data_IF_267567270415
#
_entry.id   IF_267567270415
#
_cell.length_a   1.000
_cell.length_b   1.000
_cell.length_c   1.000
_cell.angle_alpha   90.00
_cell.angle_beta   90.00
_cell.angle_gamma   90.00
#
_symmetry.space_group_name_H-M   'P 1'
#
loop_
_entity.id
_entity.type
_entity.pdbx_description
1 polymer ?
#
# COMPACT_ATOMS: atom_id res chain seq x y z
N UNK A 1 16.11 -7.78 -40.81
CA UNK A 1 14.44 -7.70 -40.59
C UNK A 1 13.81 -6.39 -39.35
N UNK A 2 14.29 -5.40 -39.47
CA UNK A 2 13.67 -4.30 -38.42
C UNK A 2 12.31 -3.60 -39.50
N UNK A 3 11.34 -3.44 -39.12
CA UNK A 3 10.11 -2.57 -40.02
C UNK A 3 10.05 -2.02 -38.98
N UNK A 4 9.63 -0.56 -39.01
CA UNK A 4 8.38 0.70 -38.52
C UNK A 4 7.28 -0.18 -38.07
N UNK A 5 7.20 -1.39 -38.42
CA UNK A 5 5.25 -1.56 -37.97
C UNK A 5 5.25 -2.24 -36.87
N UNK A 6 6.22 -2.69 -35.95
CA UNK A 6 6.60 -3.71 -35.16
C UNK A 6 6.59 -3.36 -33.93
N UNK A 7 6.17 -1.92 -33.49
CA UNK A 7 6.25 -1.29 -31.91
C UNK A 7 5.19 -2.07 -31.31
N UNK A 8 5.44 -2.40 -30.02
CA UNK A 8 4.31 -1.87 -29.61
C UNK A 8 3.34 -0.90 -29.59
N UNK A 9 2.13 -0.67 -29.66
CA UNK A 9 1.43 -0.12 -30.23
C UNK A 9 0.64 0.80 -28.90
N UNK A 10 1.15 1.09 -27.28
CA UNK A 10 1.07 1.84 -26.76
C UNK A 10 2.26 2.95 -26.66
N UNK A 11 1.95 3.90 -26.79
CA UNK A 11 3.23 5.02 -26.67
C UNK A 11 2.75 5.67 -25.12
N UNK A 12 1.79 5.32 -24.54
CA UNK A 12 1.76 5.77 -23.28
C UNK A 12 2.70 4.72 -22.05
N UNK A 13 3.92 5.67 -21.90
CA UNK A 13 4.47 4.42 -21.16
C UNK A 13 4.39 5.11 -19.25
N UNK A 14 3.57 4.30 -18.70
CA UNK A 14 2.91 5.04 -17.16
C UNK A 14 3.22 3.77 -15.87
N UNK A 15 3.97 2.67 -16.67
CA UNK A 15 4.96 1.77 -15.84
C UNK A 15 5.65 2.35 -15.13
N UNK A 16 6.72 2.93 -15.25
CA UNK A 16 7.90 3.30 -14.39
C UNK A 16 6.94 4.61 -13.39
N UNK A 17 6.22 5.13 -13.71
CA UNK A 17 5.82 6.22 -12.83
C UNK A 17 4.84 5.19 -11.56
N UNK A 18 3.88 4.30 -12.08
CA UNK A 18 2.93 3.14 -11.68
C UNK A 18 3.93 2.30 -10.48
N UNK A 19 4.90 1.84 -11.03
CA UNK A 19 5.77 0.95 -10.47
C UNK A 19 6.54 1.80 -9.51
N UNK A 20 6.76 3.16 -9.71
CA UNK A 20 7.85 3.94 -8.14
C UNK A 20 6.37 4.03 -6.98
N UNK A 21 5.28 4.43 -7.37
CA UNK A 21 4.57 4.83 -6.63
C UNK A 21 3.96 3.66 -5.77
N UNK A 22 4.33 2.20 -6.33
CA UNK A 22 3.32 1.12 -5.61
C UNK A 22 4.94 0.42 -4.91
N UNK A 23 5.85 1.10 -5.26
CA UNK A 23 7.01 0.51 -4.35
C UNK A 23 7.20 1.55 -3.02
N UNK A 24 6.37 3.55 -3.26
CA UNK A 24 6.31 4.16 -2.02
C UNK A 24 5.16 3.39 -1.16
N UNK A 25 4.32 3.32 -1.67
CA UNK A 25 3.39 2.67 -0.80
C UNK A 25 3.78 2.02 -0.05
N UNK A 26 4.19 0.79 -0.67
CA UNK A 26 4.73 -1.04 0.32
C UNK A 26 5.66 -0.41 1.07
N UNK A 27 6.78 0.51 1.04
CA UNK A 27 7.64 0.80 2.11
C UNK A 27 6.92 2.26 2.80
N UNK A 28 6.09 2.72 2.78
CA UNK A 28 5.67 3.63 4.03
C UNK A 28 4.69 2.49 4.97
N UNK A 29 4.26 1.49 4.18
CA UNK A 29 3.11 0.55 5.24
C UNK A 29 4.40 -0.55 6.09
N UNK A 30 5.13 -1.15 5.15
CA UNK A 30 6.34 -1.94 5.52
C UNK A 30 7.11 -1.08 6.91
N UNK A 31 7.22 0.26 6.90
CA UNK A 31 7.75 0.88 7.90
C UNK A 31 7.04 1.14 9.25
N UNK A 32 5.55 0.99 9.02
CA UNK A 32 5.09 1.09 9.92
C UNK A 32 5.20 -0.41 10.61
N UNK A 33 4.72 -1.60 9.94
CA UNK A 33 4.92 -2.98 10.42
C UNK A 33 6.18 -2.98 11.67
N UNK A 34 7.17 -2.63 10.99
CA UNK A 34 8.52 -2.49 11.73
C UNK A 34 8.86 -1.29 12.61
N UNK A 35 8.00 -0.50 12.57
CA UNK A 35 8.35 -0.07 14.32
C UNK A 35 7.31 -0.43 15.27
N UNK A 36 6.35 -1.34 14.68
CA UNK A 36 5.79 -2.40 15.80
C UNK A 36 6.52 -2.83 16.43
N UNK A 37 7.31 -4.04 15.44
CA UNK A 37 8.37 -4.70 15.52
C UNK A 37 9.26 -4.07 16.74
N UNK A 38 9.71 -3.16 16.59
CA UNK A 38 10.40 -2.48 17.43
C UNK A 38 9.60 -2.00 18.78
N UNK A 39 9.00 -1.77 18.79
CA UNK A 39 8.16 -1.11 20.27
C UNK A 39 7.41 -2.74 20.87
N UNK A 40 7.55 -3.49 20.42
CA UNK A 40 7.38 -4.74 21.06
C UNK A 40 8.12 -5.57 21.79
N UNK A 41 9.70 -5.47 20.51
CA UNK A 41 11.07 -5.51 20.96
C UNK A 41 11.29 -4.33 22.55
N UNK A 42 11.17 -3.19 23.08
CA UNK A 42 11.07 -2.52 23.67
C UNK A 42 10.60 -3.04 24.79
N UNK A 43 9.12 -3.88 24.70
CA UNK A 43 8.26 -3.99 25.85
C UNK A 43 8.96 -5.56 26.21
N UNK A 44 9.19 -6.13 25.08
CA UNK A 44 10.01 -8.05 25.90
C UNK A 44 11.15 -7.19 26.64
N UNK A 45 12.50 -6.23 25.86
CA UNK A 45 13.46 -6.11 26.38
C UNK A 45 13.47 -5.18 28.19
N UNK A 46 12.43 -4.61 28.47
CA UNK A 46 11.65 -4.03 29.64
C UNK A 46 11.03 -4.95 30.56
N UNK A 47 10.31 -5.94 30.11
CA UNK A 47 9.97 -6.95 31.23
C UNK A 47 11.29 -8.28 31.09
N UNK A 48 12.43 -8.06 30.96
CA UNK A 48 13.22 -8.74 31.29
C UNK A 48 13.26 -10.14 30.51
N UNK A 49 12.27 -10.40 29.44
CA UNK A 49 11.85 -11.38 28.97
C UNK A 49 10.60 -12.27 29.64
N UNK A 50 10.52 -12.02 31.25
CA UNK A 50 9.19 -12.37 31.97
C UNK A 50 7.98 -12.46 30.61
N UNK A 51 7.32 -13.77 31.23
CA UNK A 51 6.47 -14.36 29.99
C UNK A 51 6.83 -14.59 28.58
N UNK A 52 7.82 -14.16 28.15
CA UNK A 52 8.48 -15.16 26.65
C UNK A 52 8.78 -16.53 26.52
N UNK A 53 8.14 -17.66 26.25
CA UNK A 53 8.85 -19.03 26.01
C UNK A 53 10.36 -18.72 25.53
N UNK A 54 11.19 -19.48 25.66
CA UNK A 54 12.27 -19.52 25.56
C UNK A 54 12.86 -19.11 23.91
N UNK A 55 12.11 -19.79 22.98
CA UNK A 55 12.28 -19.28 21.75
C UNK A 55 12.80 -18.19 21.60
N UNK A 56 14.12 -18.85 21.79
CA UNK A 56 15.45 -17.67 20.49
C UNK A 56 15.15 -16.61 20.25
N UNK A 57 14.80 -15.58 21.17
CA UNK A 57 14.86 -13.78 20.67
C UNK A 57 16.15 -13.57 21.14
N UNK A 58 17.17 -13.36 20.48
CA UNK A 58 18.28 -12.03 20.83
C UNK A 58 18.40 -11.17 20.89
N UNK A 59 17.49 -10.18 21.50
CA UNK A 59 17.39 -8.97 21.28
C UNK A 59 19.04 -8.05 21.88
N UNK A 60 19.19 -7.37 21.25
CA UNK A 60 20.39 -7.16 20.64
C UNK A 60 21.19 -5.57 21.28
N UNK A 61 20.08 -4.88 21.99
CA UNK A 61 20.26 -3.68 22.17
C UNK A 61 19.02 -3.21 23.22
N UNK A 62 18.86 -2.27 24.13
CA UNK A 62 18.01 -2.34 25.38
C UNK A 62 16.72 -1.35 24.80
N UNK A 63 16.18 -1.26 25.72
CA UNK A 63 14.73 -0.80 25.30
C UNK A 63 14.33 0.58 25.16
N UNK A 64 15.46 1.03 25.71
CA UNK A 64 15.45 2.99 24.66
C UNK A 64 15.88 2.69 23.26
N UNK A 65 16.97 1.86 23.06
CA UNK A 65 17.24 1.73 21.36
C UNK A 65 15.94 1.25 20.65
N UNK A 66 15.44 0.73 21.07
CA UNK A 66 13.98 -0.09 20.14
C UNK A 66 13.40 0.91 20.56
N UNK A 67 13.20 2.17 20.95
CA UNK A 67 11.72 2.85 21.18
C UNK A 67 12.55 3.59 20.30
N UNK A 68 13.62 4.38 19.56
CA UNK A 68 14.41 5.69 19.09
C UNK A 68 14.11 4.59 17.70
N UNK A 69 14.49 3.39 17.14
CA UNK A 69 14.01 2.44 16.30
C UNK A 69 12.30 2.98 15.96
N UNK A 70 11.58 2.11 16.16
CA UNK A 70 10.11 2.78 16.46
C UNK A 70 9.70 4.39 16.17
N UNK A 71 10.42 5.78 16.28
CA UNK A 71 10.34 6.70 16.12
C UNK A 71 10.71 6.94 14.59
N UNK A 72 11.87 6.32 14.71
CA UNK A 72 12.61 6.41 13.19
C UNK A 72 12.05 5.40 12.20
N UNK A 73 10.87 4.44 12.42
CA UNK A 73 10.52 4.07 11.36
C UNK A 73 9.11 4.33 11.25
N UNK A 74 8.48 5.10 12.30
CA UNK A 74 7.25 6.11 12.23
C UNK A 74 7.68 7.46 11.07
N UNK A 75 8.81 8.15 11.18
CA UNK A 75 9.05 9.47 10.50
C UNK A 75 9.68 8.96 9.20
N UNK A 76 10.41 7.42 8.64
CA UNK A 76 10.27 6.88 7.38
C UNK A 76 9.28 6.80 6.85
N UNK A 77 7.84 6.54 7.84
CA UNK A 77 6.57 6.24 7.01
C UNK A 77 5.90 7.49 6.74
N UNK A 78 6.10 9.10 7.40
CA UNK A 78 5.95 10.01 7.13
C UNK A 78 6.46 10.82 5.99
N UNK A 79 7.55 10.46 5.85
CA UNK A 79 8.38 10.57 4.64
C UNK A 79 7.94 10.17 3.20
N UNK A 80 7.34 8.68 3.46
CA UNK A 80 6.85 7.81 1.86
C UNK A 80 5.48 8.33 1.83
N UNK A 81 4.88 9.00 3.21
CA UNK A 81 3.59 9.93 2.48
C UNK A 81 3.09 10.98 1.53
N UNK A 82 4.17 11.35 1.85
CA UNK A 82 5.13 12.85 0.98
C UNK A 82 5.71 12.10 -0.28
N UNK A 83 6.34 11.25 -0.47
CA UNK A 83 6.74 10.61 -1.84
C UNK A 83 5.38 9.85 -2.42
N UNK A 84 4.04 9.44 -1.67
CA UNK A 84 3.77 9.35 -2.38
C UNK A 84 2.58 10.02 -3.52
N UNK A 85 2.54 11.11 -2.69
CA UNK A 85 1.59 12.15 -3.34
C UNK A 85 2.72 12.67 -4.62
N UNK A 86 4.02 12.44 -4.33
CA UNK A 86 4.48 13.20 -5.28
C UNK A 86 4.64 11.82 -6.47
N UNK A 87 4.56 10.76 -6.54
CA UNK A 87 4.32 9.56 -7.36
C UNK A 87 3.05 9.90 -7.67
N UNK A 88 1.76 10.17 -7.27
CA UNK A 88 0.69 10.14 -7.66
C UNK A 88 0.79 11.45 -8.74
N UNK A 89 1.29 12.58 -8.18
CA UNK A 89 1.48 13.88 -9.15
C UNK A 89 2.71 13.32 -10.41
N UNK A 90 3.54 12.56 -10.37
CA UNK A 90 4.26 12.47 -11.40
C UNK A 90 3.49 11.24 -12.66
N UNK A 91 2.60 10.31 -11.68
CA UNK A 91 2.20 9.72 -12.64
C UNK A 91 0.98 10.28 -13.55
N UNK A 92 0.25 11.18 -12.94
CA UNK A 92 -0.80 12.35 -13.36
C UNK A 92 0.17 13.20 -14.80
N UNK A 93 1.08 13.84 -14.17
CA UNK A 93 1.87 14.80 -15.34
C UNK A 93 2.30 13.87 -16.53
N UNK A 94 3.11 12.14 -16.18
CA UNK A 94 3.16 11.66 -17.21
C UNK A 94 2.26 11.23 -18.21
N UNK A 95 0.48 10.72 -17.24
CA UNK A 95 -0.58 10.47 -18.59
C UNK A 95 -0.60 11.55 -19.27
N UNK A 96 -0.48 13.11 -18.58
CA UNK A 96 -0.81 14.82 -19.13
C UNK A 96 0.25 14.50 -20.35
N UNK A 97 1.61 13.92 -20.32
CA UNK A 97 3.00 13.94 -21.60
C UNK A 97 2.05 13.08 -22.68
N UNK A 98 2.13 12.12 -21.86
CA UNK A 98 1.61 10.94 -23.19
C UNK A 98 0.11 10.34 -23.95
N UNK A 99 -0.70 11.97 -23.77
CA UNK A 99 -2.06 12.39 -24.25
C UNK A 99 -2.76 11.48 -23.49
N UNK A 100 -2.55 10.35 -22.63
CA UNK A 100 -4.16 9.58 -21.54
C UNK A 100 -4.75 10.62 -21.03
N UNK A 101 -6.06 10.51 -21.12
CA UNK A 101 -7.56 11.15 -21.06
C UNK A 101 -8.16 10.21 -19.93
N UNK A 102 -7.67 9.13 -19.60
CA UNK A 102 -8.38 8.47 -18.68
C UNK A 102 -9.13 7.49 -19.66
N UNK A 103 -9.94 6.87 -19.11
CA UNK A 103 -10.46 5.60 -19.59
C UNK A 103 -11.90 5.73 -20.30
N UNK A 104 -12.30 5.99 -21.36
CA UNK A 104 -13.85 5.84 -21.96
C UNK A 104 -14.71 4.89 -21.53
N UNK A 105 -14.25 3.95 -21.01
CA UNK A 105 -15.00 2.28 -20.82
C UNK A 105 -15.01 2.36 -19.67
N UNK A 106 -15.18 3.15 -18.70
CA UNK A 106 -16.01 3.46 -16.93
C UNK A 106 -17.12 2.60 -17.24
N UNK A 107 -17.81 2.86 -18.15
CA UNK A 107 -19.05 2.90 -18.64
C UNK A 107 -19.24 1.22 -18.29
N UNK A 108 -17.76 0.54 -18.86
CA UNK A 108 -18.54 -1.31 -19.60
C UNK A 108 -18.23 -2.23 -17.77
N UNK A 109 -17.09 -1.30 -17.10
CA UNK A 109 -17.16 -1.86 -15.56
C UNK A 109 -18.90 -2.27 -14.96
N UNK A 110 -19.36 -1.44 -15.46
CA UNK A 110 -21.20 -1.41 -14.59
C UNK A 110 -22.12 -2.63 -15.46
N UNK A 111 -21.22 -3.32 -16.60
CA UNK A 111 -21.68 -4.48 -16.85
C UNK A 111 -21.15 -5.71 -15.84
N UNK A 112 -19.85 -6.06 -15.40
CA UNK A 112 -19.01 -6.81 -14.89
C UNK A 112 -19.46 -6.43 -13.14
N UNK A 113 -19.72 -7.49 -12.64
CA UNK A 113 -19.52 -8.03 -11.32
C UNK A 113 -18.47 -7.83 -10.66
N UNK A 114 -17.31 -6.99 -10.57
CA UNK A 114 -16.18 -6.86 -10.38
C UNK A 114 -15.54 -7.32 -8.58
N UNK A 115 -16.74 -7.24 -7.64
CA UNK A 115 -16.95 -7.81 -6.72
C UNK A 115 -16.34 -9.07 -6.94
N UNK A 116 -17.77 -10.05 -6.92
CA UNK A 116 -17.27 -11.76 -7.65
C UNK A 116 -16.54 -11.71 -8.46
N UNK A 117 -16.43 -10.92 -9.46
CA UNK A 117 -14.90 -11.22 -9.89
C UNK A 117 -13.76 -11.12 -9.99
N UNK A 118 -13.45 -10.32 -8.60
CA UNK A 118 -11.48 -9.92 -7.95
C UNK A 118 -12.50 -11.33 -7.09
N UNK A 119 -13.03 -11.60 -6.11
CA UNK A 119 -13.65 -12.60 -4.87
C UNK A 119 -12.49 -13.83 -4.99
N UNK A 120 -13.16 -13.98 -6.36
CA UNK A 120 -12.27 -15.95 -7.07
C UNK A 120 -11.46 -16.06 -7.63
N UNK A 121 -10.56 -14.47 -7.07
CA UNK A 121 -9.25 -14.99 -8.54
C UNK A 121 -8.36 -14.24 -8.43
N UNK A 122 -8.41 -13.31 -7.44
CA UNK A 122 -7.13 -12.00 -7.59
C UNK A 122 -6.67 -11.41 -5.76
N UNK A 123 -8.20 -11.13 -5.54
CA UNK A 123 -8.23 -10.10 -4.19
C UNK A 123 -9.66 -10.80 -3.45
N UNK A 124 -9.72 -10.38 -1.91
CA UNK A 124 -10.83 -10.19 -1.56
C UNK A 124 -11.60 -9.24 -1.31
N UNK A 125 -12.30 -8.64 -2.14
CA UNK A 125 -12.83 -7.05 -1.60
C UNK A 125 -13.56 -7.13 -0.52
N UNK A 126 -14.51 -8.37 0.25
CA UNK A 126 -14.64 -8.64 1.28
C UNK A 126 -14.14 -7.95 2.66
N UNK A 127 -12.77 -8.32 2.53
CA UNK A 127 -11.68 -7.77 3.92
C UNK A 127 -11.73 -6.49 3.66
N UNK A 128 -11.70 -5.99 3.29
CA UNK A 128 -12.17 -4.53 2.79
C UNK A 128 -12.77 -3.29 2.27
N UNK A 129 -14.09 -3.83 2.49
CA UNK A 129 -15.19 -3.68 2.02
C UNK A 129 -15.69 -1.93 1.38
N UNK A 130 -15.31 -1.39 2.73
CA UNK A 130 -15.02 0.13 2.45
C UNK A 130 -14.15 0.57 1.48
N UNK A 131 -13.16 0.42 1.58
CA UNK A 131 -12.27 0.72 0.68
C UNK A 131 -12.42 0.23 -0.72
N UNK A 132 -13.09 -0.96 -0.89
CA UNK A 132 -13.66 -1.49 -2.74
C UNK A 132 -14.29 -0.52 -2.85
N UNK A 133 -15.74 -0.25 -1.99
CA UNK A 133 -17.18 0.28 -2.09
C UNK A 133 -16.58 1.74 -2.11
N UNK A 134 -15.31 2.42 -1.96
CA UNK A 134 -14.97 4.20 -2.27
C UNK A 134 -14.17 4.35 -3.42
N UNK A 135 -13.21 2.97 -3.84
CA UNK A 135 -12.87 3.12 -5.47
C UNK A 135 -13.60 2.74 -6.30
N UNK A 136 -14.62 1.35 -6.23
CA UNK A 136 -15.46 1.21 -7.40
C UNK A 136 -16.32 2.11 -7.70
N UNK A 137 -16.65 3.00 -6.51
CA UNK A 137 -17.75 4.12 -6.87
C UNK A 137 -17.08 5.29 -7.38
N UNK A 138 -16.18 5.52 -7.24
CA UNK A 138 -15.04 6.85 -7.95
C UNK A 138 -14.99 6.52 -9.38
N UNK A 139 -14.04 5.45 -9.45
CA UNK A 139 -13.94 4.57 -10.79
C UNK A 139 -14.98 4.75 -11.78
N UNK A 140 -16.20 4.21 -11.16
CA UNK A 140 -17.67 4.22 -11.93
C UNK A 140 -18.20 5.42 -12.41
N UNK A 141 -17.82 6.70 -11.51
CA UNK A 141 -18.67 7.94 -11.59
C UNK A 141 -17.15 9.29 -12.08
N UNK A 142 -16.47 9.00 -12.08
CA UNK A 142 -15.19 9.97 -12.43
C UNK A 142 -14.06 9.56 -13.16
N UNK A 143 -13.18 10.63 -13.97
CA UNK A 143 -12.28 9.48 -14.68
C UNK A 143 -11.12 9.16 -13.72
N UNK A 144 -10.50 8.23 -13.92
CA UNK A 144 -9.71 7.43 -13.62
C UNK A 144 -8.33 8.52 -13.04
N UNK A 145 -8.33 9.50 -14.05
CA UNK A 145 -6.96 10.73 -13.57
C UNK A 145 -7.84 11.13 -12.54
N UNK A 146 -9.09 11.77 -12.00
CA UNK A 146 -9.44 12.00 -11.22
C UNK A 146 -9.74 11.44 -10.07
N UNK A 147 -10.00 9.69 -10.13
CA UNK A 147 -9.12 9.02 -8.96
C UNK A 147 -8.09 8.89 -8.57
N UNK A 148 -7.37 9.17 -9.05
CA UNK A 148 -5.78 8.75 -8.96
C UNK A 148 -5.43 10.25 -8.39
N UNK A 149 -6.14 10.88 -8.46
CA UNK A 149 -5.64 12.57 -7.70
C UNK A 149 -6.47 12.41 -6.24
N UNK A 150 -7.59 12.03 -6.20
CA UNK A 150 -8.25 11.99 -4.87
C UNK A 150 -7.37 11.01 -4.05
N UNK A 151 -7.30 9.63 -4.42
CA UNK A 151 -6.47 8.90 -4.02
C UNK A 151 -4.78 9.39 -3.19
N UNK A 152 -4.28 10.20 -3.88
CA UNK A 152 -3.34 11.27 -3.50
C UNK A 152 -3.46 12.06 -2.40
N UNK A 153 -4.76 12.34 -2.01
CA UNK A 153 -5.11 13.29 -1.13
C UNK A 153 -5.44 12.66 0.56
N UNK A 154 -5.70 10.87 0.16
CA UNK A 154 -6.22 10.31 0.95
C UNK A 154 -5.19 10.17 2.13
N UNK A 155 -4.13 9.58 1.39
CA UNK A 155 -2.53 9.51 2.59
C UNK A 155 -2.39 10.69 3.20
N UNK A 156 -2.87 12.28 2.71
CA UNK A 156 -2.21 13.09 3.94
C UNK A 156 -3.17 12.80 5.46
N UNK A 157 -3.95 11.86 5.54
CA UNK A 157 -4.93 11.41 6.56
C UNK A 157 -3.94 10.33 7.58
N UNK A 158 -2.95 10.51 7.26
CA UNK A 158 -2.02 9.60 7.76
C UNK A 158 -0.78 10.77 8.79
N UNK A 159 -1.00 11.81 8.42
CA UNK A 159 -0.02 12.46 9.10
C UNK A 159 0.11 13.06 10.04
N UNK A 160 -1.61 13.40 10.83
CA UNK A 160 -1.56 13.86 12.48
C UNK A 160 -1.48 12.36 12.82
N UNK A 161 -2.10 11.10 12.80
CA UNK A 161 -2.31 10.07 13.93
C UNK A 161 -0.54 9.87 13.59
N UNK A 162 0.13 9.95 12.76
CA UNK A 162 1.19 8.93 12.92
C UNK A 162 2.15 9.78 13.82
N UNK A 163 2.09 11.41 13.56
CA UNK A 163 2.91 12.37 14.74
C UNK A 163 2.51 12.09 16.26
N UNK A 164 1.24 12.20 16.38
CA UNK A 164 0.51 11.72 17.50
C UNK A 164 1.08 10.17 18.44
N UNK A 165 1.08 8.98 17.61
CA UNK A 165 1.81 8.22 17.54
C UNK A 165 3.63 8.30 18.14
N UNK A 166 4.25 9.56 17.03
CA UNK A 166 5.62 9.39 17.43
C UNK A 166 5.64 10.37 18.87
N UNK A 167 4.25 11.24 18.74
CA UNK A 167 4.45 11.69 20.45
C UNK A 167 4.27 10.94 21.44
N UNK A 168 3.04 10.10 21.08
CA UNK A 168 2.70 8.83 22.62
C UNK A 168 4.20 8.30 22.87
N UNK A 169 5.15 7.50 21.80
CA UNK A 169 6.37 6.78 22.12
C UNK A 169 7.74 7.44 22.78
N UNK A 170 7.36 8.79 22.54
CA UNK A 170 8.50 10.00 22.88
C UNK A 170 7.77 10.07 24.37
N UNK A 171 6.83 10.08 24.78
CA UNK A 171 6.67 9.92 26.16
C UNK A 171 6.57 8.51 27.14
N UNK A 172 6.50 7.71 26.08
CA UNK A 172 6.75 6.12 26.54
C UNK A 172 7.97 6.36 27.37
N UNK A 173 9.16 6.48 26.46
CA UNK A 173 10.60 7.04 26.35
C UNK A 173 10.91 8.05 27.47
N UNK A 174 10.46 8.96 27.72
CA UNK A 174 10.49 9.62 28.82
C UNK A 174 10.27 8.90 30.56
N UNK A 175 8.91 7.84 30.48
CA UNK A 175 8.79 7.03 31.33
C UNK A 175 10.19 6.08 31.68
N UNK A 176 10.88 5.73 30.46
CA UNK A 176 11.70 4.51 30.71
C UNK A 176 13.10 5.12 31.13
N UNK A 177 13.13 6.83 31.03
CA UNK A 177 14.38 7.60 31.25
C UNK A 177 14.16 8.01 32.77
N UNK A 178 13.30 8.14 33.01
CA UNK A 178 12.85 9.02 34.74
C UNK A 178 12.32 7.94 35.60
N UNK A 179 11.51 6.48 34.99
CA UNK A 179 11.46 5.47 36.62
C UNK A 179 11.35 4.00 36.26
N UNK A 180 12.67 4.18 35.07
CA UNK A 180 13.39 2.78 34.69
C UNK A 180 12.11 1.78 34.11
N UNK A 181 12.39 0.68 33.55
CA UNK A 181 11.41 -0.35 33.03
C UNK A 181 10.18 -0.52 33.92
N UNK A 182 9.86 -0.52 35.46
CA UNK A 182 8.96 -0.75 35.87
C UNK A 182 7.72 0.30 35.84
N UNK A 183 7.97 1.64 35.92
CA UNK A 183 7.23 2.73 35.29
C UNK A 183 6.95 2.83 34.14
N UNK A 184 7.54 2.31 33.25
CA UNK A 184 7.69 1.95 31.71
C UNK A 184 6.51 1.10 31.75
N UNK A 185 7.20 -0.21 31.93
CA UNK A 185 5.78 -1.26 31.78
C UNK A 185 4.34 -1.45 32.51
N UNK A 186 4.44 -0.19 33.73
CA UNK A 186 3.17 0.37 34.61
C UNK A 186 2.66 1.02 33.55
N UNK A 187 3.18 1.62 32.78
CA UNK A 187 2.36 2.85 32.37
C UNK A 187 1.47 2.30 31.04
N UNK A 188 2.08 1.46 30.30
CA UNK A 188 1.67 0.67 29.02
C UNK A 188 0.25 0.17 30.11
N UNK A 189 0.82 -0.78 30.74
CA UNK A 189 -0.48 -2.16 31.19
C UNK A 189 -1.55 -1.53 31.92
N UNK A 190 -1.84 -0.35 32.46
CA UNK A 190 -2.41 0.03 33.29
C UNK A 190 -3.03 1.84 32.50
N UNK A 191 -2.72 1.36 30.92
CA UNK A 191 -3.49 2.61 30.05
C UNK A 191 -2.84 4.15 30.27
N UNK A 192 -1.88 3.93 31.09
CA UNK A 192 -1.64 5.99 31.29
C UNK A 192 -1.17 6.49 30.17
N UNK A 193 -0.48 5.44 29.25
CA UNK A 193 0.03 6.06 27.83
C UNK A 193 -0.76 5.39 26.90
N UNK A 194 -1.56 5.68 26.26
CA UNK A 194 -2.71 4.86 25.19
C UNK A 194 -1.58 4.58 23.94
N UNK A 195 -0.80 3.56 23.86
CA UNK A 195 0.10 3.20 22.94
C UNK A 195 -0.73 2.48 22.04
N UNK A 196 -2.05 1.62 22.13
CA UNK A 196 -1.83 0.49 21.95
C UNK A 196 -3.22 1.30 20.48
N UNK A 197 -3.94 2.43 21.40
CA UNK A 197 -4.91 3.16 20.45
C UNK A 197 -4.37 4.14 19.43
N UNK A 198 -3.18 4.57 19.74
CA UNK A 198 -2.97 5.61 19.08
C UNK A 198 -1.90 4.70 17.38
N UNK A 199 -1.62 3.36 17.86
CA UNK A 199 -1.14 2.26 17.02
C UNK A 199 -2.03 2.19 16.15
N UNK A 200 -2.73 1.47 16.80
CA UNK A 200 -4.33 0.94 16.04
C UNK A 200 -4.48 2.00 15.00
N UNK A 201 -5.10 3.13 15.32
CA UNK A 201 -5.27 4.47 14.53
C UNK A 201 -4.60 4.42 13.67
N UNK A 202 -3.24 4.74 13.48
CA UNK A 202 -1.83 4.65 12.21
C UNK A 202 -2.22 3.33 11.26
N UNK A 203 -2.08 2.06 11.72
CA UNK A 203 -2.12 1.13 10.79
C UNK A 203 -3.32 0.36 10.49
N UNK A 204 -4.72 0.40 11.43
CA UNK A 204 -6.03 0.47 10.45
C UNK A 204 -6.63 1.81 9.61
N UNK A 205 -5.81 2.96 9.57
CA UNK A 205 -6.17 3.62 8.65
C UNK A 205 -4.95 3.30 7.15
N UNK A 206 -3.46 3.03 7.89
CA UNK A 206 -2.54 2.76 6.41
C UNK A 206 -3.13 1.07 6.03
N UNK A 207 -3.66 0.45 6.54
CA UNK A 207 -4.61 -0.74 5.91
C UNK A 207 -5.90 -0.64 4.86
N UNK A 208 -6.43 0.65 5.03
CA UNK A 208 -7.45 1.11 4.36
C UNK A 208 -6.99 1.16 2.89
N UNK A 209 -5.60 2.49 3.38
CA UNK A 209 -5.11 3.16 1.77
C UNK A 209 -4.28 1.96 1.21
N UNK A 210 -3.87 1.27 2.10
CA UNK A 210 -3.24 -0.01 1.30
C UNK A 210 -4.10 -0.49 0.18
N UNK A 211 -5.09 -0.90 1.20
CA UNK A 211 -5.90 -1.55 0.26
C UNK A 211 -6.55 -0.90 -0.95
N UNK A 212 -7.20 0.13 -0.58
CA UNK A 212 -7.61 1.28 -1.84
C UNK A 212 -6.67 1.41 -2.93
N UNK A 213 -5.24 1.45 -2.55
CA UNK A 213 -4.09 1.68 -3.54
C UNK A 213 -3.85 0.38 -4.71
N UNK A 214 -4.25 -0.89 -3.95
CA UNK A 214 -3.87 -2.79 -4.54
C UNK A 214 -5.34 -2.38 -5.74
N UNK A 215 -7.19 -2.42 -4.64
CA UNK A 215 -7.94 -2.18 -5.31
C UNK A 215 -7.58 -1.18 -6.56
N UNK A 216 -7.76 0.01 -6.53
CA UNK A 216 -7.56 0.66 -7.77
C UNK A 216 -6.54 0.38 -8.45
N UNK A 217 -5.51 -0.59 -8.29
CA UNK A 217 -4.45 -0.65 -9.47
C UNK A 217 -4.79 -2.06 -10.28
N UNK A 218 -5.86 -2.58 -9.29
CA UNK A 218 -6.18 -4.04 -10.11
C UNK A 218 -7.55 -3.44 -11.07
N UNK A 219 -7.93 -2.75 -10.82
CA UNK A 219 -9.40 -2.15 -11.19
C UNK A 219 -8.83 -1.37 -12.58
N UNK A 220 -8.12 -0.42 -12.85
CA UNK A 220 -7.44 0.32 -13.73
C UNK A 220 -7.14 -0.74 -14.55
N UNK A 221 -6.11 -1.73 -13.92
CA UNK A 221 -5.40 -2.41 -14.75
C UNK A 221 -6.28 -3.72 -15.93
N UNK A 222 -7.34 -4.21 -14.97
CA UNK A 222 -8.09 -4.56 -15.89
C UNK A 222 -9.23 -4.41 -16.76
N UNK A 223 -9.02 -2.54 -16.48
CA UNK A 223 -9.79 -1.97 -17.45
C UNK A 223 -8.65 -1.17 -18.95
N UNK A 224 -7.65 -1.01 -18.07
CA UNK A 224 -6.50 -1.11 -19.10
C UNK A 224 -6.38 -2.11 -20.40
N UNK A 225 -6.27 -3.59 -20.16
CA UNK A 225 -6.09 -4.48 -20.64
C UNK A 225 -7.68 -4.80 -21.58
N UNK A 226 -8.48 -4.78 -20.43
CA UNK A 226 -10.05 -4.38 -21.68
C UNK A 226 -9.96 -3.33 -23.29
N UNK A 227 -9.74 -2.01 -22.77
CA UNK A 227 -9.88 -1.61 -23.49
C UNK A 227 -8.57 -1.57 -24.99
N UNK A 228 -7.51 -2.13 -24.39
CA UNK A 228 -6.56 -2.62 -25.24
C UNK A 228 -6.83 -3.81 -26.03
N UNK A 229 -7.58 -4.87 -26.29
CA UNK A 229 -7.60 -6.52 -26.52
C UNK A 229 -6.64 -7.20 -25.76
N UNK A 230 -6.44 -6.88 -24.78
CA UNK A 230 -5.00 -7.91 -23.85
C UNK A 230 -5.51 -9.14 -23.28
N UNK A 231 -4.87 -9.70 -22.34
CA UNK A 231 -5.41 -10.89 -22.03
C UNK A 231 -6.16 -10.29 -20.44
N UNK A 232 -7.41 -10.70 -19.83
CA UNK A 232 -7.78 -9.88 -18.70
C UNK A 232 -6.94 -10.55 -17.49
N UNK A 233 -7.01 -9.97 -15.98
CA UNK A 233 -6.06 -9.91 -15.16
C UNK A 233 -6.92 -11.13 -14.42
N UNK A 234 -8.22 -11.36 -15.16
CA UNK A 234 -8.93 -12.87 -14.33
C UNK A 234 -9.01 -14.03 -15.33
N UNK A 235 -8.32 -13.85 -16.50
CA UNK A 235 -8.32 -14.65 -17.17
C UNK A 235 -7.07 -16.17 -16.70
N UNK A 236 -6.79 -15.69 -15.78
CA UNK A 236 -5.61 -16.39 -15.61
C UNK A 236 -4.62 -17.43 -16.35
N UNK A 237 -3.30 -16.86 -17.28
CA UNK A 237 -2.41 -17.33 -17.65
C UNK A 237 -2.46 -18.43 -18.35
N UNK A 238 -3.97 -19.07 -19.07
CA UNK A 238 -3.85 -19.54 -20.66
C UNK A 238 -4.47 -19.13 -21.85
N UNK A 239 -3.57 -18.54 -22.18
CA UNK A 239 -3.47 -18.62 -23.74
C UNK A 239 -2.31 -17.49 -24.71
N UNK A 240 -1.14 -17.43 -23.74
CA UNK A 240 -0.08 -17.04 -24.59
C UNK A 240 0.33 -17.78 -26.29
N UNK A 241 -0.91 -18.48 -26.74
CA UNK A 241 -0.80 -19.29 -27.98
C UNK A 241 0.12 -18.37 -28.71
N UNK A 242 1.56 -18.70 -29.19
CA UNK A 242 2.00 -18.05 -30.34
C UNK A 242 1.58 -18.96 -31.12
N UNK A 243 0.69 -17.97 -32.04
CA UNK A 243 0.53 -18.27 -33.77
C UNK A 243 1.61 -18.36 -34.23
N UNK A 244 2.04 -20.05 -34.36
CA UNK A 244 2.75 -20.57 -35.41
C UNK A 244 2.09 -20.23 -37.09
N UNK A 245 2.55 -19.95 -37.94
CA UNK A 245 2.12 -19.81 -38.88
C UNK A 245 1.90 -21.62 -39.19
N UNK A 246 0.15 -21.33 -39.31
CA UNK A 246 -0.04 -22.87 -39.71
C UNK A 246 -0.15 -22.70 -41.30
N UNK A 247 0.61 -23.65 -41.70
CA UNK A 247 0.76 -24.57 -43.05
C UNK A 247 1.23 -23.69 -44.12
N UNK A 248 2.17 -24.34 -45.30
CA UNK A 248 2.30 -24.26 -46.55
C UNK A 248 2.09 -25.53 -46.60
N UNK A 249 1.62 -26.56 -47.58
CA UNK A 249 1.50 -28.01 -47.75
C UNK A 249 2.95 -28.15 -48.64
N UNK A 250 3.48 -29.35 -49.18
CA UNK A 250 3.93 -29.85 -49.97
C UNK A 250 3.42 -29.73 -51.22
N UNK A 251 4.34 -29.55 -52.52
CA UNK A 251 4.63 -29.62 -53.42
C UNK A 251 6.02 -29.46 -54.44
#
# INVERSE_FOLDING_TARGET
MGGQNHQPTSHIRLIGPSALLSQRVGEGFSAVLESNNQLENAIMVAMDGLHVEPFVVCLSCGASEYLDETVMHLERSLTKVREIQLGYRHLLDAAAKEGYRGNPLVSSLRSVDLPRAFEGTLILPSLNRQAWEDVESRVSSMNILDTLAWEATQFSLLDGPTKELIGVIKEAQARLSSGGKREFIEAIECNRISLRQAYARVFSLWNYLHAMFLYSALMMTELFYRTNNLPSLLEGGSKCKRSGPSSITAG
#
